data_IF_058323325114
#
_entry.id   IF_058323325114
#
_cell.length_a   1.000
_cell.length_b   1.000
_cell.length_c   1.000
_cell.angle_alpha   90.00
_cell.angle_beta   90.00
_cell.angle_gamma   90.00
#
_symmetry.space_group_name_H-M   'P 1'
#
loop_
_entity.id
_entity.type
_entity.pdbx_description
1 polymer ?
#
# COMPACT_ATOMS: atom_id res chain seq x y z
N UNK A 1 -2.20 25.04 -9.63
CA UNK A 1 -1.93 24.22 -8.84
C UNK A 1 -1.47 23.17 -9.10
N UNK A 2 -0.69 22.68 -8.47
CA UNK A 2 -0.04 21.48 -8.16
C UNK A 2 -1.06 20.31 -7.62
N UNK A 3 -1.00 19.21 -8.15
CA UNK A 3 -1.79 18.29 -7.84
C UNK A 3 -1.25 16.63 -7.90
N UNK A 4 -1.65 16.15 -6.06
CA UNK A 4 -1.04 15.20 -6.15
C UNK A 4 -1.86 13.71 -5.68
N UNK A 5 -1.57 12.58 -5.75
CA UNK A 5 -2.80 11.30 -5.59
C UNK A 5 -2.15 10.59 -4.88
N UNK A 6 -2.37 10.76 -3.24
CA UNK A 6 -1.80 9.46 -2.57
C UNK A 6 -2.43 8.22 -2.51
N UNK A 7 -1.57 7.12 -2.77
CA UNK A 7 -1.80 5.68 -2.80
C UNK A 7 -1.58 4.83 -1.81
N UNK A 8 -2.88 4.44 -0.82
CA UNK A 8 -2.48 3.43 0.27
C UNK A 8 -3.58 2.17 0.36
N UNK A 9 -3.42 1.13 0.72
CA UNK A 9 -4.46 -0.09 0.66
C UNK A 9 -4.83 0.62 2.15
N UNK A 10 -4.54 0.58 3.11
CA UNK A 10 -5.55 1.15 4.49
C UNK A 10 -5.14 2.11 5.17
N UNK A 11 -5.55 2.95 5.59
CA UNK A 11 -5.24 4.14 6.32
C UNK A 11 -6.24 4.07 7.75
N UNK A 12 -5.06 4.32 9.00
CA UNK A 12 -5.08 4.21 9.90
C UNK A 12 -4.41 4.88 10.83
N UNK A 13 -4.64 5.04 12.53
CA UNK A 13 -3.91 5.98 13.13
C UNK A 13 -3.01 5.92 13.63
N UNK A 14 -2.92 4.21 13.78
CA UNK A 14 -1.72 3.38 14.50
C UNK A 14 -0.16 3.13 13.67
N UNK A 15 -0.37 3.09 12.46
CA UNK A 15 0.58 2.65 12.00
C UNK A 15 1.67 3.67 11.26
N UNK A 16 2.78 3.54 11.21
CA UNK A 16 3.78 4.62 11.01
C UNK A 16 3.68 4.91 9.34
N UNK A 17 3.42 4.18 8.63
CA UNK A 17 2.97 4.46 7.27
C UNK A 17 1.90 5.49 7.29
N UNK A 18 0.80 4.94 7.61
CA UNK A 18 -0.57 6.03 7.39
C UNK A 18 -0.53 7.24 8.26
N UNK A 19 0.40 7.25 9.48
CA UNK A 19 0.73 8.53 9.84
C UNK A 19 1.39 9.33 9.13
N UNK A 20 2.33 9.05 8.25
CA UNK A 20 3.34 9.64 7.10
C UNK A 20 2.40 10.08 6.24
N UNK A 21 1.74 9.30 5.67
CA UNK A 21 0.84 9.79 4.37
C UNK A 21 -0.39 10.82 5.31
N UNK A 22 -1.25 10.70 6.05
CA UNK A 22 -1.72 11.83 6.88
C UNK A 22 -0.92 12.98 6.92
N UNK A 23 0.17 13.12 7.20
CA UNK A 23 1.19 14.14 7.76
C UNK A 23 1.46 14.70 6.29
N UNK A 24 1.71 14.12 5.45
CA UNK A 24 2.46 14.39 4.14
C UNK A 24 1.12 14.88 3.23
N UNK A 25 0.09 14.13 3.54
CA UNK A 25 -1.07 14.80 2.86
C UNK A 25 -1.72 16.33 3.40
N UNK A 26 -1.62 16.53 4.82
CA UNK A 26 -1.87 17.93 5.29
C UNK A 26 -0.33 18.94 4.95
N UNK A 27 0.45 18.42 5.13
CA UNK A 27 1.80 19.62 4.49
C UNK A 27 1.78 19.98 3.23
N UNK A 28 0.97 19.11 2.72
CA UNK A 28 0.86 19.03 0.71
C UNK A 28 0.02 20.62 0.58
N UNK A 29 -1.75 20.11 1.51
CA UNK A 29 -2.56 21.05 1.84
C UNK A 29 -2.14 22.11 1.64
N UNK A 30 -1.57 22.52 3.40
CA UNK A 30 -1.19 24.05 3.70
C UNK A 30 0.01 24.17 2.53
N UNK A 31 0.64 23.92 1.84
CA UNK A 31 0.96 24.63 1.00
C UNK A 31 0.86 24.67 -0.26
N UNK A 32 -0.35 24.48 -0.71
CA UNK A 32 -1.73 25.23 -1.33
C UNK A 32 -1.68 23.68 -3.09
N UNK A 33 -1.36 22.62 -2.42
CA UNK A 33 -1.35 21.02 -3.49
C UNK A 33 -2.68 20.79 -3.28
N UNK A 34 -3.66 20.53 -4.31
CA UNK A 34 -4.88 19.55 -4.39
C UNK A 34 -4.25 18.14 -4.18
N UNK A 35 -4.61 17.90 -2.79
CA UNK A 35 -4.00 16.40 -2.32
C UNK A 35 -5.46 15.55 -2.35
N UNK A 36 -5.57 14.57 -3.03
CA UNK A 36 -6.31 13.41 -3.46
C UNK A 36 -5.55 12.09 -2.41
N UNK A 37 -6.53 11.11 -1.77
CA UNK A 37 -6.28 10.01 -1.49
C UNK A 37 -7.13 8.63 -1.91
N UNK A 38 -6.40 7.95 -2.64
CA UNK A 38 -6.98 6.74 -2.82
C UNK A 38 -7.09 5.32 -1.77
N UNK A 39 -7.45 4.53 -0.84
CA UNK A 39 -7.66 3.62 -0.09
C UNK A 39 -8.97 2.77 -0.50
N UNK A 40 -8.67 1.60 0.10
CA UNK A 40 -9.50 0.33 0.16
C UNK A 40 -10.17 0.25 1.30
N UNK A 41 -9.73 0.99 2.91
CA UNK A 41 -10.03 0.48 4.21
C UNK A 41 -9.58 2.00 4.75
N UNK A 42 -10.57 2.48 5.78
CA UNK A 42 -10.23 4.01 6.99
C UNK A 42 -10.47 3.27 8.57
N UNK A 43 -9.65 3.32 8.70
CA UNK A 43 -9.52 2.70 10.64
C UNK A 43 -9.63 3.87 11.60
N UNK A 44 -10.10 4.91 12.55
CA UNK A 44 -10.56 5.69 13.30
C UNK A 44 -9.74 6.68 12.54
N UNK A 45 -10.01 6.76 11.81
CA UNK A 45 -8.91 8.38 11.24
C UNK A 45 -10.18 9.20 10.84
N UNK A 46 -9.93 10.89 11.39
CA UNK A 46 -10.93 11.90 11.53
C UNK A 46 -10.63 12.41 9.98
N UNK A 47 -11.39 12.24 9.10
CA UNK A 47 -11.24 12.36 7.73
C UNK A 47 -12.02 13.28 7.10
N UNK A 48 -12.32 14.76 7.61
CA UNK A 48 -12.89 16.21 7.20
C UNK A 48 -12.39 17.01 6.34
N UNK A 49 -10.72 16.82 6.38
CA UNK A 49 -10.30 17.54 5.98
C UNK A 49 -9.47 16.99 4.79
N UNK A 50 -9.56 15.65 4.69
CA UNK A 50 -9.03 15.21 3.35
C UNK A 50 -10.13 14.86 2.42
N UNK A 51 -9.47 15.08 0.99
CA UNK A 51 -9.93 14.17 -0.17
C UNK A 51 -9.81 12.50 -0.31
N UNK A 52 -10.43 12.06 0.77
CA UNK A 52 -10.16 10.32 0.50
C UNK A 52 -11.10 9.69 -0.29
N UNK A 53 -10.56 8.91 -1.40
CA UNK A 53 -11.67 7.93 -2.19
C UNK A 53 -11.34 6.91 -1.68
N UNK A 54 -12.49 5.93 -1.27
CA UNK A 54 -12.43 4.63 -1.03
C UNK A 54 -13.01 3.95 -1.64
N UNK A 55 -11.71 2.40 -2.32
CA UNK A 55 -13.11 1.83 -3.32
C UNK A 55 -12.90 0.47 -2.56
N UNK A 56 -13.97 0.06 -2.58
CA UNK A 56 -14.68 -1.74 -2.53
C UNK A 56 -13.41 -2.41 -3.20
N UNK A 57 -13.17 -3.62 -2.50
CA UNK A 57 -11.97 -4.23 -3.20
C UNK A 57 -12.70 -5.90 -2.42
N UNK A 58 -12.63 -6.91 -3.25
CA UNK A 58 -12.94 -8.52 -2.81
C UNK A 58 -12.37 -8.76 -1.59
N UNK A 59 -12.70 -9.37 -0.17
CA UNK A 59 -11.97 -9.26 0.59
C UNK A 59 -11.22 -10.80 0.93
N UNK A 60 -11.86 -11.72 -0.02
CA UNK A 60 -11.07 -12.97 -0.45
C UNK A 60 -11.28 -13.18 -1.67
N UNK A 61 -10.23 -14.08 -2.05
CA UNK A 61 -8.64 -14.56 -1.37
C UNK A 61 -7.91 -13.59 -1.13
N UNK A 62 -7.07 -13.54 -0.45
CA UNK A 62 -5.90 -12.57 0.09
C UNK A 62 -5.07 -12.41 -0.99
N UNK A 63 -4.70 -12.63 -1.68
CA UNK A 63 -4.00 -12.76 -2.60
C UNK A 63 -4.73 -11.66 -3.85
N UNK A 64 -5.87 -12.25 -4.31
CA UNK A 64 -6.89 -11.46 -4.90
C UNK A 64 -7.31 -9.86 -4.29
N UNK A 65 -7.30 -9.91 -2.90
CA UNK A 65 -7.90 -8.76 -2.51
C UNK A 65 -6.80 -7.51 -2.66
N UNK A 66 -5.18 -8.05 -3.05
CA UNK A 66 -4.04 -7.33 -3.40
C UNK A 66 -4.46 -6.94 -4.63
N UNK A 67 -4.51 -7.29 -5.69
CA UNK A 67 -4.25 -7.50 -7.01
C UNK A 67 -4.96 -6.56 -7.59
N UNK A 68 -6.53 -6.83 -7.01
CA UNK A 68 -7.53 -5.87 -7.47
C UNK A 68 -7.66 -4.25 -6.87
N UNK A 69 -6.52 -4.37 -5.66
CA UNK A 69 -6.07 -2.97 -5.20
C UNK A 69 -5.28 -2.13 -6.13
N UNK A 70 -4.25 -3.44 -6.62
CA UNK A 70 -2.97 -2.79 -7.48
C UNK A 70 -3.50 -2.32 -8.76
N UNK A 71 -4.68 -2.97 -9.43
CA UNK A 71 -5.31 -3.31 -11.11
C UNK A 71 -6.20 -1.72 -10.75
N UNK A 72 -7.47 -1.57 -9.19
CA UNK A 72 -8.09 -0.13 -8.95
C UNK A 72 -6.83 0.68 -8.89
N UNK A 73 -6.26 0.61 -8.48
CA UNK A 73 -5.22 1.93 -8.24
C UNK A 73 -4.07 1.87 -9.20
N UNK A 74 -4.05 1.35 -10.34
CA UNK A 74 -3.36 1.80 -11.64
C UNK A 74 -4.56 2.31 -12.62
N UNK A 75 -5.44 1.92 -12.47
CA UNK A 75 -6.79 2.41 -13.37
C UNK A 75 -6.48 4.21 -12.87
N UNK A 76 -7.11 3.90 -11.39
CA UNK A 76 -7.48 5.30 -10.73
C UNK A 76 -6.47 6.47 -11.21
N UNK A 77 -4.78 5.80 -11.24
CA UNK A 77 -3.99 6.83 -11.50
C UNK A 77 -3.60 7.51 -13.16
N UNK A 78 -4.11 6.38 -13.52
CA UNK A 78 -4.00 7.03 -15.33
C UNK A 78 -5.33 7.42 -15.33
N UNK A 79 -6.39 7.94 -14.78
CA UNK A 79 -7.73 8.64 -14.80
C UNK A 79 -7.00 10.05 -14.89
N UNK A 80 -6.38 9.98 -13.48
CA UNK A 80 -6.20 11.14 -12.64
C UNK A 80 -4.70 12.05 -12.76
N UNK A 81 -3.61 11.14 -13.79
CA UNK A 81 -2.86 11.74 -14.60
C UNK A 81 -3.07 12.49 -15.82
N UNK A 82 -4.27 12.22 -16.64
CA UNK A 82 -4.92 12.90 -17.44
C UNK A 82 -5.36 14.47 -17.40
N UNK A 83 -5.28 14.42 -16.03
CA UNK A 83 -5.61 16.05 -15.25
C UNK A 83 -4.80 16.30 -14.36
N UNK A 84 -3.35 16.04 -14.67
CA UNK A 84 -2.00 16.58 -14.03
C UNK A 84 -1.76 16.48 -12.64
N UNK A 85 -2.54 14.80 -12.56
CA UNK A 85 -2.34 14.46 -11.01
C UNK A 85 -0.61 13.49 -10.98
N UNK A 86 0.13 14.27 -10.17
CA UNK A 86 1.31 12.88 -9.84
C UNK A 86 1.02 11.95 -8.62
N UNK A 87 1.32 10.83 -9.12
CA UNK A 87 1.02 10.04 -8.00
C UNK A 87 1.84 9.55 -7.14
N UNK A 88 1.88 9.47 -5.66
CA UNK A 88 3.07 9.23 -4.86
C UNK A 88 2.52 7.53 -3.96
N UNK A 89 2.70 6.65 -4.19
CA UNK A 89 2.64 4.83 -3.72
C UNK A 89 2.81 5.06 -2.55
N UNK A 90 2.67 4.37 -1.43
CA UNK A 90 2.89 3.76 0.02
C UNK A 90 2.72 1.80 -0.07
N UNK A 91 3.47 1.32 -0.73
CA UNK A 91 3.66 -0.30 -0.59
C UNK A 91 2.67 -0.78 -2.20
N UNK A 92 1.78 -1.70 -1.65
CA UNK A 92 1.88 -2.66 -3.22
C UNK A 92 0.48 -2.03 -4.35
N UNK A 93 0.67 -1.28 -4.81
CA UNK A 93 0.44 -0.52 -6.33
C UNK A 93 1.39 -0.41 -7.34
N UNK A 94 0.52 -0.07 -8.35
CA UNK A 94 1.47 -0.59 -9.49
C UNK A 94 1.43 0.70 -10.47
N UNK A 95 2.49 0.93 -11.12
CA UNK A 95 2.07 2.29 -12.27
C UNK A 95 2.31 3.51 -11.47
N UNK A 96 3.23 3.72 -10.23
CA UNK A 96 3.19 5.06 -9.49
C UNK A 96 4.38 5.93 -10.23
N UNK A 97 4.29 7.13 -10.52
CA UNK A 97 5.24 8.10 -10.91
C UNK A 97 6.18 8.02 -9.69
N UNK A 98 5.79 8.28 -7.96
CA UNK A 98 6.92 7.99 -6.91
C UNK A 98 6.25 6.79 -6.10
N UNK A 99 7.27 5.86 -5.94
CA UNK A 99 6.88 4.71 -4.89
C UNK A 99 7.59 5.09 -3.59
N UNK A 100 7.08 5.16 -2.68
CA UNK A 100 8.02 4.55 -1.25
C UNK A 100 7.61 3.05 -1.19
N UNK A 101 8.78 2.40 -1.68
CA UNK A 101 9.14 0.55 -1.42
C UNK A 101 8.97 0.81 0.38
N UNK A 102 7.82 -0.03 0.95
CA UNK A 102 8.23 -0.42 2.18
C UNK A 102 8.58 -2.32 1.99
N UNK A 103 9.97 -2.20 2.37
CA UNK A 103 10.43 -3.29 1.92
C UNK A 103 11.72 -3.32 2.72
N UNK A 104 12.16 -2.50 3.06
CA UNK A 104 13.73 -2.69 3.97
C UNK A 104 13.76 -3.78 5.28
N UNK A 105 12.47 -3.82 5.71
CA UNK A 105 12.46 -5.30 7.00
C UNK A 105 12.15 -6.77 5.81
N UNK A 106 11.77 -6.38 4.62
CA UNK A 106 11.28 -7.96 4.46
C UNK A 106 12.24 -8.90 4.41
N UNK A 107 13.24 -8.68 3.76
CA UNK A 107 14.36 -9.79 3.79
C UNK A 107 14.98 -9.45 5.20
N UNK A 108 14.90 -9.26 6.29
CA UNK A 108 15.03 -9.33 7.77
C UNK A 108 14.11 -10.12 8.06
N UNK A 109 12.79 -9.69 7.52
CA UNK A 109 11.75 -10.37 8.63
C UNK A 109 11.26 -11.82 8.05
N UNK A 110 11.57 -12.18 6.07
CA UNK A 110 12.04 -13.20 6.09
C UNK A 110 12.86 -14.50 6.17
N UNK A 111 14.13 -13.43 6.76
CA UNK A 111 15.10 -14.27 7.17
C UNK A 111 14.60 -14.55 8.84
N UNK A 112 14.10 -13.94 9.65
CA UNK A 112 13.78 -14.15 10.94
C UNK A 112 12.46 -15.06 11.29
N UNK A 113 11.92 -14.90 10.10
CA UNK A 113 10.58 -16.22 9.93
C UNK A 113 11.07 -17.44 9.86
N UNK A 114 12.35 -17.69 8.98
CA UNK A 114 13.02 -19.30 9.11
C UNK A 114 13.96 -19.18 10.10
N UNK A 115 14.42 -18.54 11.02
CA UNK A 115 15.46 -18.70 12.04
C UNK A 115 14.58 -18.79 13.00
N UNK A 116 13.35 -19.11 13.22
CA UNK A 116 12.48 -19.86 14.05
C UNK A 116 11.86 -21.00 14.18
N UNK A 117 11.95 -21.61 12.73
CA UNK A 117 11.96 -23.15 12.46
C UNK A 117 12.76 -24.25 13.09
N UNK A 118 12.97 -24.60 13.97
CA UNK A 118 14.02 -25.73 14.86
C UNK A 118 14.40 -27.06 13.94
N UNK A 119 13.74 -27.64 13.24
CA UNK A 119 13.81 -28.66 12.70
C UNK A 119 13.96 -28.36 10.75
N UNK A 120 14.46 -29.53 10.09
CA UNK A 120 15.54 -29.02 8.76
C UNK A 120 14.15 -29.52 8.11
N UNK A 121 12.87 -30.14 8.48
CA UNK A 121 11.80 -30.59 7.63
C UNK A 121 11.11 -29.58 7.81
N UNK A 122 10.49 -28.87 8.58
CA UNK A 122 9.50 -27.66 9.14
C UNK A 122 10.34 -26.85 8.27
N UNK A 123 11.46 -25.78 8.09
CA UNK A 123 12.03 -24.90 7.14
C UNK A 123 12.45 -25.12 5.88
N UNK A 124 12.05 -26.69 5.76
CA UNK A 124 12.18 -26.99 3.93
C UNK A 124 10.79 -26.48 3.56
N UNK A 125 9.15 -26.95 4.17
CA UNK A 125 8.35 -27.20 3.93
C UNK A 125 7.98 -24.83 3.66
N UNK A 126 8.56 -24.55 5.28
CA UNK A 126 8.37 -23.14 5.26
C UNK A 126 8.84 -22.58 3.75
N UNK A 127 10.00 -22.66 3.49
CA UNK A 127 10.44 -22.57 2.10
C UNK A 127 9.69 -22.62 1.12
N UNK A 128 9.32 -23.73 0.71
CA UNK A 128 8.55 -24.56 -0.45
C UNK A 128 7.41 -23.35 -0.10
N UNK A 129 6.34 -23.78 0.69
CA UNK A 129 5.15 -23.22 0.42
C UNK A 129 5.45 -21.36 0.96
N UNK A 130 6.54 -20.69 1.20
CA UNK A 130 6.66 -19.44 1.28
C UNK A 130 6.89 -19.27 -0.94
N UNK A 131 7.10 -19.93 -0.87
CA UNK A 131 8.21 -19.61 -2.58
C UNK A 131 6.75 -20.22 -3.52
N UNK A 132 5.89 -21.09 -3.21
CA UNK A 132 4.84 -21.20 -3.93
C UNK A 132 3.19 -20.47 -3.85
N UNK A 133 3.80 -19.50 -2.89
CA UNK A 133 2.73 -18.61 -2.12
C UNK A 133 2.71 -17.38 -3.35
N UNK A 134 1.79 -17.40 -3.68
CA UNK A 134 1.21 -15.91 -4.92
C UNK A 134 1.38 -14.57 -4.23
N UNK A 135 0.62 -14.95 -3.18
CA UNK A 135 0.33 -13.98 -1.65
C UNK A 135 1.57 -13.33 -0.82
N UNK A 136 2.72 -13.78 -1.44
CA UNK A 136 4.20 -13.65 -0.48
C UNK A 136 4.81 -13.30 -1.44
N UNK A 137 4.74 -13.57 -3.03
CA UNK A 137 5.13 -12.41 -4.19
C UNK A 137 4.28 -11.23 -4.35
N UNK A 138 3.40 -11.09 -4.03
CA UNK A 138 2.32 -10.34 -4.00
C UNK A 138 2.66 -8.95 -3.15
N UNK A 139 3.55 -9.60 -1.92
CA UNK A 139 3.88 -8.13 -0.53
C UNK A 139 5.63 -7.86 -1.09
N UNK A 140 6.46 -8.16 -2.39
CA UNK A 140 7.44 -7.70 -2.50
C UNK A 140 6.97 -6.48 -3.14
#
# INVERSE_FOLDING_TARGET
MKKVLLVYKKLSTYGGTERYIIHTALKLIKKGYSVKILTSKIENINAYDLDIKVVKIPHWPNWFKLLSFALYSYIYQKKYAKVGYVSFCFGNSIGCDILRVSGGTHKDYVKQAYLRHTSKLSLLYAKIKRNLSLYHWMLL
#
